data_IF_910323148907
#
_entry.id   IF_910323148907
#
_cell.length_a   1.000
_cell.length_b   1.000
_cell.length_c   1.000
_cell.angle_alpha   90.00
_cell.angle_beta   90.00
_cell.angle_gamma   90.00
#
_symmetry.space_group_name_H-M   'P 1'
#
loop_
_entity.id
_entity.type
_entity.pdbx_description
1 polymer ?
#
# COMPACT_ATOMS: atom_id res chain seq x y z
N UNK A 1 19.92 0.31 2.66
CA UNK A 1 19.62 -0.13 1.62
C UNK A 1 18.10 0.47 1.75
N UNK A 2 17.65 1.31 1.26
CA UNK A 2 16.04 1.76 0.60
C UNK A 2 15.11 1.09 0.07
N UNK A 3 14.24 0.96 0.59
CA UNK A 3 12.52 0.34 0.31
C UNK A 3 11.61 1.23 0.19
N UNK A 4 10.66 0.55 -0.92
CA UNK A 4 9.29 1.46 -1.06
C UNK A 4 8.21 0.80 -0.77
N UNK A 5 6.81 1.13 -0.08
CA UNK A 5 5.94 0.70 0.10
C UNK A 5 5.09 1.50 -0.78
N UNK A 6 4.01 0.87 -1.85
CA UNK A 6 3.37 1.58 -2.19
C UNK A 6 1.60 0.92 -1.73
N UNK A 7 0.86 1.71 -1.17
CA UNK A 7 -0.07 1.06 -0.82
C UNK A 7 -1.94 2.15 -1.71
N UNK A 8 -2.37 0.97 -2.02
CA UNK A 8 -3.70 1.85 -3.09
C UNK A 8 -4.84 1.16 -2.00
N UNK A 9 -5.18 2.14 -1.03
CA UNK A 9 -6.55 2.00 -0.66
C UNK A 9 -7.90 2.79 -1.39
N UNK A 10 -9.19 2.77 -0.85
CA UNK A 10 -10.28 3.33 -1.53
C UNK A 10 -10.22 4.60 -1.49
N UNK A 11 -9.51 5.53 -0.52
CA UNK A 11 -9.54 6.93 -0.11
C UNK A 11 -8.59 7.53 -0.87
N UNK A 12 -7.33 7.11 -0.55
CA UNK A 12 -6.11 7.72 -1.25
C UNK A 12 -4.90 6.48 -1.36
N UNK A 13 -4.40 7.20 -2.27
CA UNK A 13 -2.80 5.78 -2.55
C UNK A 13 -1.71 6.58 -1.95
N UNK A 14 -0.70 5.85 -1.43
CA UNK A 14 0.10 6.54 -0.43
C UNK A 14 2.05 5.32 -1.06
N UNK A 15 2.90 6.40 -0.88
CA UNK A 15 4.25 5.85 -1.37
C UNK A 15 5.00 6.10 -0.05
N UNK A 16 5.57 4.87 0.44
CA UNK A 16 6.51 5.05 1.63
C UNK A 16 7.99 5.11 1.05
N UNK A 17 8.81 5.78 1.96
CA UNK A 17 9.77 5.36 1.40
C UNK A 17 11.06 5.32 2.48
N UNK A 18 11.96 4.38 3.26
CA UNK A 18 12.13 3.88 4.03
C UNK A 18 13.71 3.22 3.76
N UNK A 19 14.76 3.80 4.88
CA UNK A 19 15.65 3.20 4.79
C UNK A 19 16.38 2.67 5.70
N UNK A 20 16.90 1.22 5.66
CA UNK A 20 17.67 0.25 6.59
C UNK A 20 19.09 0.55 7.40
N UNK A 21 18.62 1.08 8.38
CA UNK A 21 19.60 1.72 9.07
C UNK A 21 20.66 0.59 10.36
N UNK A 22 21.28 -0.10 10.06
CA UNK A 22 22.02 -0.87 10.89
C UNK A 22 22.96 -1.02 11.53
N UNK A 23 22.94 -0.38 13.35
CA UNK A 23 23.90 -0.25 14.14
C UNK A 23 24.78 -1.21 14.53
N UNK A 24 23.85 -2.83 14.55
CA UNK A 24 24.84 -3.92 14.98
C UNK A 24 24.07 -5.32 14.39
N UNK A 25 24.84 -6.24 13.94
CA UNK A 25 24.18 -8.08 13.57
C UNK A 25 22.97 -7.68 14.30
N UNK A 26 22.50 -7.18 15.95
CA UNK A 26 20.94 -7.40 16.31
C UNK A 26 20.07 -6.41 16.38
N UNK A 27 20.66 -5.23 15.67
CA UNK A 27 19.71 -3.72 15.87
C UNK A 27 19.84 -3.44 14.94
N UNK A 28 18.86 -3.30 14.55
CA UNK A 28 18.61 -2.42 12.70
C UNK A 28 17.25 -1.15 13.01
N UNK A 29 17.03 -0.78 12.33
CA UNK A 29 15.74 -0.03 12.48
C UNK A 29 15.44 0.89 10.89
N UNK A 30 14.49 0.99 10.76
CA UNK A 30 13.57 1.84 9.13
C UNK A 30 13.64 3.44 10.11
N UNK A 31 14.18 3.95 9.21
CA UNK A 31 14.52 5.29 8.92
C UNK A 31 13.72 6.33 7.87
N UNK A 32 12.75 6.81 8.41
CA UNK A 32 11.37 7.33 7.26
C UNK A 32 12.19 8.63 6.22
N UNK A 33 12.48 8.41 5.32
CA UNK A 33 12.88 9.74 4.22
C UNK A 33 11.47 10.23 3.77
N UNK A 34 10.47 9.39 3.18
CA UNK A 34 9.72 10.30 2.40
C UNK A 34 8.27 9.77 2.66
N UNK A 35 7.35 10.42 3.03
CA UNK A 35 5.92 9.82 2.64
C UNK A 35 5.25 10.93 1.95
N UNK A 36 4.25 10.20 0.58
CA UNK A 36 3.81 10.48 -0.03
C UNK A 36 2.22 10.38 -0.27
N UNK A 37 1.28 10.98 -0.07
CA UNK A 37 -0.17 10.53 0.18
C UNK A 37 -1.12 11.22 -1.36
N UNK A 38 -1.70 10.62 -2.25
CA UNK A 38 -2.35 11.15 -3.25
C UNK A 38 -4.18 10.83 -3.04
N UNK A 39 -5.54 11.71 -3.02
CA UNK A 39 -6.49 11.46 -2.36
C UNK A 39 -7.28 11.25 -4.25
N UNK A 40 -7.20 9.84 -4.22
CA UNK A 40 -7.87 9.49 -5.35
C UNK A 40 -9.07 9.15 -5.04
N UNK A 41 -9.40 8.28 -3.96
CA UNK A 41 -10.95 8.42 -3.54
C UNK A 41 -11.69 7.01 -4.90
N UNK A 42 -10.42 6.24 -5.05
CA UNK A 42 -11.09 4.85 -5.99
C UNK A 42 -12.25 4.01 -5.31
N UNK A 43 -12.44 4.21 -4.10
CA UNK A 43 -14.23 3.42 -3.65
C UNK A 43 -15.12 4.19 -4.15
N UNK A 44 -14.70 5.91 -4.33
CA UNK A 44 -15.87 5.96 -4.75
C UNK A 44 -16.90 5.74 -6.22
N UNK A 45 -16.04 5.44 -7.09
CA UNK A 45 -16.42 5.04 -8.47
C UNK A 45 -16.32 3.64 -8.40
N UNK A 46 -15.79 2.81 -7.31
CA UNK A 46 -16.19 1.38 -7.19
C UNK A 46 -17.46 0.84 -6.41
N UNK A 47 -17.25 1.57 -5.18
CA UNK A 47 -18.65 1.27 -4.89
C UNK A 47 -20.19 1.43 -5.29
N UNK A 48 -19.73 2.61 -6.22
CA UNK A 48 -20.96 3.27 -6.60
C UNK A 48 -21.08 2.10 -8.31
N UNK A 49 -20.07 2.40 -9.27
CA UNK A 49 -20.20 1.41 -10.58
C UNK A 49 -19.97 0.06 -10.82
N UNK A 50 -18.97 -0.17 -9.63
CA UNK A 50 -18.40 -1.71 -9.86
C UNK A 50 -16.98 -1.40 -10.88
N UNK A 51 -16.74 -0.54 -11.45
CA UNK A 51 -15.11 -0.25 -11.60
C UNK A 51 -14.81 1.08 -11.57
N UNK A 52 -13.63 1.18 -11.71
CA UNK A 52 -12.80 2.42 -11.66
C UNK A 52 -12.80 2.88 -12.83
N UNK A 53 -13.30 4.63 -13.14
CA UNK A 53 -13.40 5.59 -14.28
C UNK A 53 -12.23 5.92 -14.73
N UNK A 54 -12.01 6.20 -15.99
CA UNK A 54 -10.66 6.70 -16.61
C UNK A 54 -10.23 7.76 -16.68
N UNK A 55 -11.05 8.87 -15.89
CA UNK A 55 -10.64 10.38 -15.27
C UNK A 55 -9.35 9.39 -14.07
N UNK A 56 -10.28 8.69 -12.98
CA UNK A 56 -9.55 8.03 -11.98
C UNK A 56 -8.01 6.99 -12.41
N UNK A 57 -8.58 6.74 -13.26
CA UNK A 57 -7.17 5.79 -13.87
C UNK A 57 -6.20 6.36 -14.42
N UNK A 58 -6.50 7.22 -15.39
CA UNK A 58 -5.32 8.62 -15.79
C UNK A 58 -4.65 9.36 -14.69
N UNK A 59 -5.80 9.35 -13.42
CA UNK A 59 -4.87 10.09 -11.98
C UNK A 59 -4.25 8.98 -11.62
N UNK A 60 -4.46 7.73 -11.68
CA UNK A 60 -3.44 6.43 -10.92
C UNK A 60 -2.20 6.44 -11.76
N UNK A 61 -2.16 6.91 -13.05
CA UNK A 61 -1.27 6.07 -14.05
C UNK A 61 -0.34 7.42 -13.63
N UNK A 62 -0.46 8.77 -13.36
CA UNK A 62 0.48 9.89 -13.28
C UNK A 62 1.01 10.14 -11.88
N UNK A 63 0.08 9.13 -10.72
CA UNK A 63 0.57 9.46 -9.69
C UNK A 63 1.59 7.98 -9.39
N UNK A 64 1.97 6.82 -10.00
CA UNK A 64 2.37 6.02 -10.29
C UNK A 64 3.99 6.14 -10.77
N UNK A 65 3.54 7.11 -12.20
CA UNK A 65 5.05 7.73 -12.67
C UNK A 65 5.70 8.83 -11.50
N UNK A 66 5.09 9.39 -11.08
CA UNK A 66 5.51 10.47 -9.89
C UNK A 66 6.32 9.69 -9.09
N UNK A 67 5.42 8.53 -8.22
CA UNK A 67 6.20 7.51 -7.39
C UNK A 67 7.49 7.17 -7.74
N UNK A 68 7.11 6.50 -8.79
CA UNK A 68 8.82 6.39 -10.23
C UNK A 68 9.85 7.37 -9.71
N UNK A 69 9.67 8.29 -10.23
CA UNK A 69 10.64 9.33 -10.18
C UNK A 69 10.96 9.43 -8.73
N UNK A 70 10.10 9.73 -8.04
CA UNK A 70 10.34 9.58 -6.58
C UNK A 70 11.11 8.86 -5.84
N UNK A 71 11.30 7.71 -6.19
CA UNK A 71 11.92 6.20 -6.12
C UNK A 71 13.29 6.56 -6.54
N UNK A 72 13.31 6.99 -7.78
CA UNK A 72 14.44 7.01 -8.86
C UNK A 72 15.15 8.25 -7.55
N UNK A 73 14.94 9.11 -7.46
CA UNK A 73 15.39 10.36 -6.83
C UNK A 73 16.30 9.80 -5.52
N UNK A 74 15.38 8.88 -5.13
CA UNK A 74 15.66 8.40 -3.57
C UNK A 74 16.93 7.60 -3.59
N UNK A 75 17.00 6.89 -4.97
CA UNK A 75 17.69 5.73 -5.12
C UNK A 75 17.49 4.52 -4.66
N UNK A 76 16.00 3.72 -4.85
CA UNK A 76 15.12 2.85 -4.25
C UNK A 76 15.67 1.63 -4.80
N UNK A 77 15.80 0.29 -3.27
CA UNK A 77 16.50 -0.74 -3.69
C UNK A 77 15.20 -1.50 -4.32
N UNK A 78 14.42 -1.38 -3.92
CA UNK A 78 13.00 -2.54 -3.45
C UNK A 78 11.77 -2.23 -2.98
N UNK A 79 10.56 -2.43 -4.00
CA UNK A 79 9.62 -2.18 -4.18
C UNK A 79 8.46 -2.92 -3.60
N UNK A 80 7.63 -2.82 -2.86
CA UNK A 80 6.25 -3.53 -3.13
C UNK A 80 5.01 -2.25 -3.15
N UNK A 81 3.81 -2.93 -4.34
CA UNK A 81 3.01 -2.11 -4.62
C UNK A 81 1.92 -3.07 -4.11
N UNK A 82 1.07 -3.04 -3.22
CA UNK A 82 -0.75 -3.49 -2.70
C UNK A 82 -1.46 -2.70 -3.06
N UNK A 83 -2.31 -3.41 -3.50
CA UNK A 83 -3.54 -2.48 -3.58
C UNK A 83 -5.13 -3.50 -2.84
N UNK A 84 -6.03 -2.68 -2.17
CA UNK A 84 -6.89 -3.53 -1.19
C UNK A 84 -8.37 -3.22 -1.41
N UNK A 85 -9.08 -3.27 -0.97
CA UNK A 85 -11.00 -3.14 -1.02
C UNK A 85 -11.10 -2.68 -2.71
N UNK A 86 -11.25 -1.87 -2.22
CA UNK A 86 -11.77 -1.19 -4.04
C UNK A 86 -11.29 -1.59 -5.69
N UNK A 87 -9.91 -1.86 -5.00
CA UNK A 87 -8.83 -3.09 -6.43
C UNK A 87 -9.55 -4.26 -6.75
N UNK A 88 -9.57 -5.14 -5.03
CA UNK A 88 -10.47 -6.63 -4.95
C UNK A 88 -12.03 -6.42 -6.02
N UNK A 89 -12.48 -5.47 -5.43
CA UNK A 89 -13.88 -5.18 -6.26
C UNK A 89 -14.17 -4.95 -7.41
N UNK A 90 -13.43 -4.11 -7.82
CA UNK A 90 -13.20 -3.49 -9.42
C UNK A 90 -13.23 -4.56 -10.34
N UNK A 91 -14.00 -4.01 -11.41
CA UNK A 91 -14.44 -5.38 -12.67
C UNK A 91 -13.11 -4.90 -13.79
N UNK A 92 -12.30 -3.91 -13.61
CA UNK A 92 -11.60 -3.32 -14.49
C UNK A 92 -10.41 -3.86 -13.80
N UNK A 93 -9.84 -4.13 -12.26
CA UNK A 93 -8.62 -4.21 -11.74
C UNK A 93 -7.82 -4.94 -12.54
N UNK A 94 -7.97 -5.73 -13.32
CA UNK A 94 -6.40 -6.55 -13.90
C UNK A 94 -6.21 -5.92 -15.51
N UNK A 95 -7.26 -5.04 -15.69
CA UNK A 95 -6.74 -4.26 -17.06
C UNK A 95 -5.57 -2.95 -16.38
N UNK A 96 -6.10 -2.32 -14.68
CA UNK A 96 -5.33 -1.60 -14.63
C UNK A 96 -4.35 -1.97 -13.69
N UNK A 97 -4.04 -3.21 -13.17
CA UNK A 97 -2.51 -3.54 -13.14
C UNK A 97 -1.24 -3.54 -13.81
N UNK A 98 -2.44 -4.40 -14.99
CA UNK A 98 -1.25 -4.32 -16.55
C UNK A 98 -1.14 -3.09 -17.00
N UNK A 99 -1.98 -2.03 -17.07
CA UNK A 99 -1.67 -0.74 -17.35
C UNK A 99 -0.21 -0.13 -16.81
N UNK A 100 -0.52 -0.54 -15.39
CA UNK A 100 0.41 -0.36 -14.27
C UNK A 100 1.76 -0.44 -14.98
N UNK A 101 1.82 -1.66 -14.86
CA UNK A 101 2.83 -2.33 -15.43
C UNK A 101 3.83 -1.78 -16.49
N UNK A 102 3.03 -1.60 -17.38
CA UNK A 102 3.35 -1.46 -18.75
C UNK A 102 3.98 0.30 -18.95
N UNK A 103 2.81 1.09 -18.29
CA UNK A 103 3.11 2.33 -18.13
C UNK A 103 4.71 2.85 -17.24
N UNK A 104 4.61 2.23 -16.04
CA UNK A 104 5.89 2.63 -14.98
C UNK A 104 6.43 1.55 -14.50
N UNK A 105 6.76 -0.07 -14.89
CA UNK A 105 7.54 -1.32 -14.21
C UNK A 105 7.01 -1.34 -13.16
N UNK A 106 6.01 -0.76 -12.62
CA UNK A 106 5.60 -1.36 -11.18
C UNK A 106 4.71 -2.20 -11.11
N UNK A 107 4.61 -3.40 -10.78
CA UNK A 107 4.38 -4.36 -10.54
C UNK A 107 3.03 -4.43 -9.52
N UNK A 108 1.68 -3.89 -9.24
CA UNK A 108 0.92 -4.16 -8.71
C UNK A 108 0.22 -5.48 -7.78
N UNK A 109 -0.29 -6.03 -6.50
CA UNK A 109 -0.31 -6.93 -6.19
C UNK A 109 -1.49 -6.70 -5.73
N UNK A 110 -3.10 -6.80 -6.00
CA UNK A 110 -4.23 -7.06 -5.36
C UNK A 110 -4.09 -8.23 -4.22
N UNK A 111 -4.17 -7.85 -2.86
CA UNK A 111 -4.10 -8.26 -2.00
C UNK A 111 -5.18 -8.76 -0.89
N UNK A 112 -5.57 -10.52 -0.55
CA UNK A 112 -6.79 -10.50 -0.14
C UNK A 112 -6.53 -9.64 1.50
N UNK A 113 -8.10 -9.90 1.79
CA UNK A 113 -8.39 -8.90 3.17
C UNK A 113 -7.28 -9.73 4.44
N UNK A 114 -7.08 -11.01 3.88
CA UNK A 114 -6.17 -11.96 4.88
C UNK A 114 -5.02 -11.72 5.33
N UNK A 115 -4.42 -11.21 3.70
CA UNK A 115 -3.24 -10.77 3.76
C UNK A 115 -2.31 -9.35 4.09
N UNK A 116 -3.83 -8.63 4.04
CA UNK A 116 -3.56 -7.03 4.43
C UNK A 116 -3.92 -7.24 5.82
N UNK A 117 -4.83 -8.07 6.77
CA UNK A 117 -4.44 -8.19 8.05
C UNK A 117 -3.63 -8.75 8.69
N UNK A 118 -2.56 -9.68 7.82
CA UNK A 118 -1.53 -10.39 8.55
C UNK A 118 -0.35 -9.00 8.29
N UNK A 119 0.09 -8.07 7.05
CA UNK A 119 0.64 -7.36 7.21
C UNK A 119 0.33 -6.08 8.22
N UNK A 120 -0.73 -5.78 8.63
CA UNK A 120 -0.92 -4.77 9.71
C UNK A 120 -0.99 -5.31 10.79
N UNK A 121 -0.85 -6.61 11.26
CA UNK A 121 -0.70 -7.51 12.47
C UNK A 121 0.81 -7.89 12.72
N UNK A 122 1.74 -7.75 11.97
CA UNK A 122 3.04 -8.01 11.56
C UNK A 122 4.19 -6.40 11.78
N UNK A 123 3.23 -5.11 11.83
CA UNK A 123 3.40 -4.28 12.75
C UNK A 123 3.11 -3.78 14.23
N UNK A 124 2.27 -4.60 14.70
CA UNK A 124 1.94 -4.84 16.12
C UNK A 124 2.66 -5.72 16.87
N UNK A 125 3.48 -6.72 16.56
CA UNK A 125 4.62 -7.14 16.85
C UNK A 125 6.02 -6.78 17.57
N UNK A 126 6.11 -5.85 16.68
CA UNK A 126 7.10 -4.71 17.15
C UNK A 126 7.23 -3.93 18.45
N UNK A 127 5.48 -4.00 19.01
CA UNK A 127 5.35 -2.87 19.96
C UNK A 127 5.52 -4.46 21.28
N UNK A 128 5.95 -3.73 22.53
CA UNK A 128 5.42 -4.81 23.57
C UNK A 128 4.39 -4.91 23.62
N UNK A 129 3.92 -5.99 23.77
CA UNK A 129 2.65 -6.14 24.15
C UNK A 129 2.50 -7.10 25.07
N UNK A 130 1.87 -6.87 25.96
CA UNK A 130 1.83 -7.64 27.70
C UNK A 130 0.99 -9.01 27.06
N UNK A 131 1.75 -10.15 27.49
CA UNK A 131 1.22 -11.87 27.17
C UNK A 131 0.25 -12.02 28.25
N UNK A 132 -0.01 -11.68 29.73
CA UNK A 132 -1.24 -11.78 30.08
C UNK A 132 -2.38 -10.96 29.77
N UNK A 133 -2.50 -10.30 28.61
CA UNK A 133 -4.00 -10.08 27.93
C UNK A 133 -4.09 -10.65 26.43
N UNK A 134 -5.43 -11.26 26.38
CA UNK A 134 -6.08 -11.14 24.67
C UNK A 134 -6.42 -9.76 24.18
N UNK A 135 -5.45 -9.71 23.27
CA UNK A 135 -5.94 -8.37 21.92
C UNK A 135 -7.12 -8.83 20.75
N UNK A 136 -7.83 -7.56 20.56
CA UNK A 136 -8.51 -7.81 19.39
C UNK A 136 -7.47 -6.33 18.48
N UNK A 137 -7.45 -6.50 17.77
CA UNK A 137 -7.02 -5.59 16.43
C UNK A 137 -8.05 -5.85 15.58
N UNK A 138 -8.23 -3.91 15.70
CA UNK A 138 -9.84 -3.54 14.80
C UNK A 138 -9.13 -2.18 13.65
N UNK A 139 -9.14 -2.75 12.38
CA UNK A 139 -8.82 -1.77 10.97
C UNK A 139 -9.74 -1.67 10.39
N UNK A 140 -9.85 -0.40 10.27
CA UNK A 140 -11.28 0.55 9.67
C UNK A 140 -10.51 1.07 8.50
N UNK A 141 -11.01 0.44 7.92
CA UNK A 141 -10.58 1.01 5.97
C UNK A 141 -11.84 2.23 5.43
N UNK A 142 -11.31 2.35 4.03
CA UNK A 142 -12.55 2.95 3.38
C UNK A 142 -13.35 2.29 2.78
N UNK A 143 -13.40 0.68 2.89
CA UNK A 143 -14.37 0.05 2.04
C UNK A 143 -14.42 -1.77 3.02
N UNK A 144 -13.49 -1.47 3.93
CA UNK A 144 -13.33 -2.83 4.82
C UNK A 144 -13.13 -2.86 5.66
N UNK A 145 -13.39 -3.50 6.97
CA UNK A 145 -13.02 -3.51 8.23
C UNK A 145 -12.03 -5.12 8.58
N UNK A 146 -10.91 -5.13 8.95
CA UNK A 146 -10.26 -6.13 9.17
C UNK A 146 -9.99 -6.44 10.97
N UNK A 147 -10.42 -7.73 11.47
CA UNK A 147 -10.45 -7.97 12.56
C UNK A 147 -9.18 -8.86 12.93
N UNK A 148 -8.50 -9.32 13.88
CA UNK A 148 -7.47 -9.93 14.43
C UNK A 148 -7.58 -10.32 15.60
N UNK A 149 -7.07 -10.93 15.84
CA UNK A 149 -7.34 -11.93 17.50
C UNK A 149 -5.66 -12.41 17.92
#
# INVERSE_FOLDING_TARGET
MKFAAIDIGSNAIRLLIEESVIKSKKDFYFKKIALTRVPLRLGKDVFVNGFVGDNTISKLVKSFKAFQLLMDINDVNHCRACATSAMREASNSEFICKLLLEETGINLEIISGKEEARLIFSNFHLSSLDSNYNYIFIDVGGGSTELSL
#
